data_IF_382741540751
#
_entry.id   IF_382741540751
#
_cell.length_a   1.000
_cell.length_b   1.000
_cell.length_c   1.000
_cell.angle_alpha   90.00
_cell.angle_beta   90.00
_cell.angle_gamma   90.00
#
_symmetry.space_group_name_H-M   'P 1'
#
loop_
_entity.id
_entity.type
_entity.pdbx_description
1 polymer ?
#
# COMPACT_ATOMS: atom_id res chain seq x y z
N UNK A 1 22.55 -7.73 40.64
CA UNK A 1 22.19 -6.35 40.67
C UNK A 1 21.56 -5.61 39.69
N UNK A 2 20.03 -5.77 40.50
CA UNK A 2 18.78 -4.88 39.29
C UNK A 2 19.04 -3.60 39.71
N UNK A 3 19.88 -2.73 39.87
CA UNK A 3 20.20 -1.37 40.32
C UNK A 3 21.21 -0.35 39.52
N UNK A 4 21.51 -1.23 38.17
CA UNK A 4 22.18 -0.12 37.20
C UNK A 4 21.70 0.06 35.77
N UNK A 5 20.11 0.46 36.06
CA UNK A 5 19.76 0.98 34.76
C UNK A 5 20.32 2.48 34.80
N UNK A 6 20.75 3.27 33.48
CA UNK A 6 21.31 4.71 33.74
C UNK A 6 20.19 4.92 34.02
N UNK A 7 20.17 5.66 35.41
CA UNK A 7 19.56 6.95 35.87
C UNK A 7 19.16 8.34 34.74
N UNK A 8 19.82 7.78 33.68
CA UNK A 8 20.05 9.52 33.12
C UNK A 8 19.81 9.18 31.31
N UNK A 9 18.30 9.42 31.24
CA UNK A 9 18.15 9.32 29.84
C UNK A 9 18.91 10.39 29.20
N UNK A 10 19.58 9.69 27.88
CA UNK A 10 21.03 10.38 27.38
C UNK A 10 20.87 10.46 25.86
N UNK A 11 19.68 10.17 25.26
CA UNK A 11 19.99 9.77 23.88
C UNK A 11 18.08 10.14 23.37
N UNK A 12 18.03 10.65 21.53
CA UNK A 12 16.74 10.96 21.58
C UNK A 12 16.53 9.62 20.77
N UNK A 13 14.94 9.31 20.71
CA UNK A 13 14.87 7.77 20.11
C UNK A 13 14.29 8.67 18.87
N UNK A 14 14.54 7.90 17.35
CA UNK A 14 13.40 7.90 16.24
C UNK A 14 13.23 6.67 15.59
N UNK A 15 11.60 6.49 16.03
CA UNK A 15 10.82 5.49 15.63
C UNK A 15 10.65 5.64 14.33
N UNK A 16 11.35 4.95 12.60
CA UNK A 16 9.94 5.10 11.16
C UNK A 16 9.53 4.08 11.57
N UNK A 17 8.94 4.41 10.50
CA UNK A 17 7.49 3.26 10.40
C UNK A 17 6.90 2.95 11.23
N UNK A 18 6.61 3.89 12.19
CA UNK A 18 5.83 3.68 13.43
C UNK A 18 4.71 3.72 13.22
N UNK A 19 4.03 3.59 12.41
CA UNK A 19 2.65 2.68 12.20
C UNK A 19 2.45 2.01 11.98
N UNK A 20 3.80 0.97 11.58
CA UNK A 20 3.38 -0.62 11.60
C UNK A 20 3.90 -1.16 12.80
N UNK A 21 4.84 -0.28 13.77
CA UNK A 21 5.37 -0.62 14.88
C UNK A 21 4.47 -0.99 16.44
N UNK A 22 4.32 -2.05 16.47
CA UNK A 22 3.53 -2.33 17.98
C UNK A 22 3.92 -1.50 19.06
N UNK A 23 3.58 -1.14 20.00
CA UNK A 23 3.46 -0.48 21.33
C UNK A 23 5.08 -1.16 21.96
N UNK A 24 4.47 -2.46 22.13
CA UNK A 24 5.77 -3.25 23.50
C UNK A 24 7.29 -3.15 22.08
N UNK A 25 7.09 -2.81 20.96
CA UNK A 25 8.58 -3.24 20.50
C UNK A 25 9.09 -1.76 20.42
N UNK A 26 8.60 -0.66 20.82
CA UNK A 26 9.57 0.50 21.55
C UNK A 26 9.44 0.96 22.49
N UNK A 27 8.23 0.54 24.02
CA UNK A 27 8.81 0.74 25.01
C UNK A 27 10.30 1.26 25.44
N UNK A 28 10.51 -0.18 25.88
CA UNK A 28 12.06 -0.26 25.98
C UNK A 28 12.82 0.82 25.69
N UNK A 29 12.88 1.62 24.48
CA UNK A 29 13.64 2.72 23.64
C UNK A 29 13.46 3.66 24.12
N UNK A 30 11.65 4.08 24.20
CA UNK A 30 10.75 5.04 24.92
C UNK A 30 11.27 5.49 25.77
N UNK A 31 11.28 4.36 27.05
CA UNK A 31 11.79 4.48 28.52
C UNK A 31 13.28 5.05 28.61
N UNK A 32 14.13 4.74 28.03
CA UNK A 32 15.26 5.32 27.98
C UNK A 32 15.70 7.00 26.94
N UNK A 33 14.84 7.01 26.22
CA UNK A 33 14.92 8.21 25.56
C UNK A 33 14.83 9.68 26.57
N UNK A 34 15.25 10.30 25.89
CA UNK A 34 14.59 12.01 26.84
C UNK A 34 13.84 12.18 25.64
N UNK A 35 13.65 12.01 24.62
CA UNK A 35 13.18 12.52 23.47
C UNK A 35 12.76 11.32 22.65
N UNK A 36 11.69 11.29 21.51
CA UNK A 36 10.76 10.31 21.08
C UNK A 36 10.34 10.83 19.89
N UNK A 37 11.12 10.79 18.73
CA UNK A 37 10.34 11.19 17.57
C UNK A 37 10.01 10.30 16.49
N UNK A 38 8.31 9.86 16.50
CA UNK A 38 7.77 8.84 15.99
C UNK A 38 7.32 9.45 14.37
N UNK A 39 7.70 8.28 13.35
CA UNK A 39 7.66 8.84 11.81
C UNK A 39 6.76 7.34 11.37
N UNK A 40 5.71 7.49 10.57
CA UNK A 40 5.01 6.78 10.22
C UNK A 40 3.50 7.47 9.58
N UNK A 41 2.87 6.56 8.98
CA UNK A 41 1.36 7.06 8.58
C UNK A 41 0.48 5.92 8.57
N UNK A 42 -0.34 6.39 9.94
CA UNK A 42 -1.49 5.69 10.49
C UNK A 42 -2.72 5.17 9.87
N UNK A 43 -2.55 5.66 8.30
CA UNK A 43 -3.45 5.17 7.45
C UNK A 43 -2.44 4.32 6.42
N UNK A 44 -1.24 4.24 6.18
CA UNK A 44 -0.89 2.81 5.70
C UNK A 44 -0.69 1.55 6.20
N UNK A 45 -0.04 0.87 6.29
CA UNK A 45 -0.08 -0.86 7.27
C UNK A 45 -0.05 -0.80 8.35
N UNK A 46 -0.82 -1.34 9.20
CA UNK A 46 -1.08 -1.58 10.38
C UNK A 46 -0.03 -2.39 11.36
N UNK A 47 0.08 -2.43 12.48
CA UNK A 47 0.88 -3.56 13.13
C UNK A 47 0.27 -5.22 12.54
N UNK A 48 1.31 -5.61 12.08
CA UNK A 48 0.83 -7.06 12.02
C UNK A 48 0.92 -7.31 13.55
N UNK A 49 0.00 -8.54 13.77
CA UNK A 49 -0.93 -9.20 14.75
C UNK A 49 -0.86 -11.04 15.01
N UNK A 50 0.00 -11.70 15.11
CA UNK A 50 -0.03 -12.95 14.96
C UNK A 50 -1.17 -13.23 16.02
N UNK A 51 -1.56 -12.90 17.11
CA UNK A 51 -2.40 -13.68 18.04
C UNK A 51 -3.44 -12.95 18.02
N UNK A 52 -4.27 -14.24 18.25
CA UNK A 52 -6.06 -14.43 17.92
C UNK A 52 -6.68 -13.20 18.42
N UNK A 53 -7.40 -12.22 18.25
CA UNK A 53 -7.93 -11.26 18.59
C UNK A 53 -8.89 -11.56 20.29
N UNK A 54 -9.46 -13.20 19.86
CA UNK A 54 -9.97 -13.46 21.59
C UNK A 54 -8.82 -13.49 22.58
N UNK A 55 -7.58 -13.81 22.09
CA UNK A 55 -7.02 -13.51 23.39
C UNK A 55 -6.20 -12.95 23.95
N UNK A 56 -5.95 -11.67 22.62
CA UNK A 56 -5.81 -10.28 22.78
C UNK A 56 -6.64 -9.72 23.76
N UNK A 57 -8.15 -10.04 23.48
CA UNK A 57 -8.90 -9.60 24.59
C UNK A 57 -8.84 -10.03 25.88
N UNK A 58 -8.94 -11.56 25.99
CA UNK A 58 -9.08 -12.09 27.03
C UNK A 58 -7.78 -11.37 28.07
N UNK A 59 -6.72 -11.69 27.23
CA UNK A 59 -5.44 -10.78 28.20
C UNK A 59 -5.68 -9.27 28.53
N UNK A 60 -6.14 -8.42 27.68
CA UNK A 60 -6.17 -7.22 28.11
C UNK A 60 -7.11 -6.96 29.14
N UNK A 61 -8.20 -6.95 29.14
CA UNK A 61 -9.36 -7.82 30.62
C UNK A 61 -8.52 -7.99 31.53
N UNK A 62 -7.69 -9.41 31.34
CA UNK A 62 -7.22 -9.85 32.73
C UNK A 62 -6.30 -8.64 33.54
N UNK A 63 -6.16 -7.73 32.55
CA UNK A 63 -4.94 -6.79 32.87
C UNK A 63 -5.39 -5.11 32.89
N UNK A 64 -6.78 -5.19 33.03
CA UNK A 64 -7.64 -4.04 33.08
C UNK A 64 -6.78 -3.12 31.40
N UNK A 65 -6.79 -3.83 30.38
CA UNK A 65 -6.14 -2.38 29.40
C UNK A 65 -7.19 -2.39 28.68
N UNK A 66 -7.50 -1.16 28.22
CA UNK A 66 -8.08 -0.53 27.62
C UNK A 66 -8.31 -1.55 26.07
N UNK A 67 -9.30 -1.25 25.03
CA UNK A 67 -9.37 -2.05 23.96
C UNK A 67 -8.51 -1.01 22.77
N UNK A 68 -8.75 0.31 23.16
CA UNK A 68 -7.35 1.48 22.59
C UNK A 68 -6.16 1.07 22.35
N UNK A 69 -5.49 0.84 23.50
CA UNK A 69 -4.27 0.39 23.27
C UNK A 69 -3.60 -1.12 22.74
N UNK A 70 -4.58 -1.80 22.01
CA UNK A 70 -4.24 -2.84 21.52
C UNK A 70 -4.08 -3.34 20.06
N UNK A 71 -3.29 -3.15 19.90
CA UNK A 71 -2.93 -3.63 18.67
C UNK A 71 -3.83 -4.46 17.36
N UNK A 72 -4.41 -4.18 16.10
CA UNK A 72 -3.81 -3.35 14.85
C UNK A 72 -4.10 -2.06 15.60
N UNK A 73 -4.95 -1.41 16.41
CA UNK A 73 -5.54 0.02 16.32
C UNK A 73 -4.45 0.67 16.89
N UNK A 74 -3.61 0.00 17.87
CA UNK A 74 -2.44 1.27 18.65
C UNK A 74 -1.48 0.48 17.90
N UNK A 75 -0.59 1.70 17.31
CA UNK A 75 0.52 1.82 16.86
C UNK A 75 1.84 2.77 17.59
N UNK A 76 3.01 3.07 17.01
CA UNK A 76 3.80 3.52 18.63
C UNK A 76 3.37 5.00 17.47
N UNK A 77 3.00 5.02 16.25
CA UNK A 77 2.59 6.23 15.83
C UNK A 77 1.34 7.10 16.09
N UNK A 78 0.43 5.95 16.67
CA UNK A 78 -1.15 6.41 16.91
C UNK A 78 -0.69 6.43 18.55
N UNK A 79 -0.23 6.38 19.08
CA UNK A 79 0.21 6.82 20.87
C UNK A 79 1.44 8.29 20.76
N UNK A 80 1.95 8.15 19.76
CA UNK A 80 2.81 9.50 19.83
C UNK A 80 1.75 10.64 19.43
N UNK A 81 0.53 10.61 18.16
CA UNK A 81 -0.22 10.95 17.88
C UNK A 81 -1.29 11.73 18.93
N UNK A 82 -1.67 10.86 20.02
CA UNK A 82 -2.61 10.92 20.85
C UNK A 82 -2.06 11.74 22.21
N UNK A 83 -0.75 12.23 22.40
CA UNK A 83 0.01 12.29 23.03
C UNK A 83 0.36 14.17 22.37
N UNK A 84 -0.47 14.33 21.43
CA UNK A 84 -0.13 15.84 20.69
C UNK A 84 -1.56 16.65 21.01
N UNK A 85 -1.29 18.03 21.79
CA UNK A 85 -2.82 18.67 21.63
C UNK A 85 -3.65 19.40 20.05
N UNK A 86 -2.22 19.47 19.18
CA UNK A 86 -2.12 20.32 18.20
C UNK A 86 -2.23 19.04 17.08
N UNK A 87 -3.12 18.98 16.26
CA UNK A 87 -3.38 17.71 14.93
C UNK A 87 -4.52 18.37 14.22
N UNK A 88 -4.46 17.09 12.90
CA UNK A 88 -6.00 17.02 12.23
C UNK A 88 -6.47 15.83 12.72
N UNK A 89 -8.01 15.72 12.32
CA UNK A 89 -8.50 14.65 12.21
C UNK A 89 -9.02 14.20 10.81
N UNK A 90 -8.37 13.32 10.41
CA UNK A 90 -8.67 12.53 9.11
C UNK A 90 -10.31 11.39 9.21
N UNK A 91 -11.10 12.02 8.08
CA UNK A 91 -11.25 11.19 8.04
C UNK A 91 -11.67 9.64 7.74
N UNK A 92 -12.48 8.81 7.77
CA UNK A 92 -12.09 7.39 7.24
C UNK A 92 -13.55 6.86 7.27
N UNK A 93 -14.67 7.12 6.35
CA UNK A 93 -15.82 6.71 6.17
C UNK A 93 -16.50 7.24 7.19
N UNK A 94 -16.99 6.68 8.48
CA UNK A 94 -17.78 7.31 9.54
C UNK A 94 -16.72 7.44 10.81
N UNK A 95 -15.54 6.91 10.65
CA UNK A 95 -14.85 7.08 11.57
C UNK A 95 -13.60 8.41 11.68
N UNK A 96 -12.63 8.61 12.51
CA UNK A 96 -11.67 9.68 11.86
C UNK A 96 -10.92 9.08 12.81
N UNK A 97 -9.37 9.53 12.28
CA UNK A 97 -7.82 9.36 12.76
C UNK A 97 -7.73 10.73 13.15
N UNK A 98 -7.36 10.54 14.41
CA UNK A 98 -5.92 11.82 14.81
C UNK A 98 -4.76 11.51 14.17
N UNK A 99 -4.32 12.58 13.88
CA UNK A 99 -2.95 13.13 13.15
C UNK A 99 -2.32 14.27 13.67
N UNK A 100 -1.10 14.23 14.81
CA UNK A 100 -0.96 15.00 15.47
C UNK A 100 -0.23 16.32 14.23
N UNK A 101 1.10 15.61 13.62
CA UNK A 101 1.93 16.73 12.50
C UNK A 101 2.17 16.06 11.19
N UNK A 102 1.09 16.32 10.19
CA UNK A 102 0.94 15.98 8.76
C UNK A 102 1.95 16.51 8.31
N UNK A 103 2.67 15.64 7.72
CA UNK A 103 3.83 15.91 6.35
C UNK A 103 2.71 16.36 5.39
N UNK A 104 2.45 17.61 4.42
CA UNK A 104 1.56 17.52 3.76
C UNK A 104 1.84 17.62 1.95
N UNK A 105 3.21 17.82 2.08
CA UNK A 105 3.84 17.89 0.48
C UNK A 105 3.82 16.67 0.01
N UNK A 106 3.74 16.26 -0.81
CA UNK A 106 3.64 14.64 -1.64
C UNK A 106 4.73 15.11 -2.44
N UNK A 107 5.86 13.97 -2.44
CA UNK A 107 6.86 14.17 -3.73
C UNK A 107 7.03 12.66 -4.27
N UNK A 108 6.27 11.91 -4.12
CA UNK A 108 6.47 10.60 -4.73
C UNK A 108 6.00 10.44 -6.19
N UNK A 109 4.27 10.45 -6.29
CA UNK A 109 3.40 9.76 -7.40
C UNK A 109 2.55 11.10 -7.94
N UNK A 110 2.72 10.55 -9.29
CA UNK A 110 2.00 11.27 -10.48
C UNK A 110 0.32 11.18 -10.42
N UNK A 111 -0.54 11.69 -11.16
CA UNK A 111 -1.62 11.35 -11.34
C UNK A 111 -1.75 9.82 -11.66
N UNK A 112 -3.19 9.32 -11.60
CA UNK A 112 -3.88 9.46 -10.72
C UNK A 112 -3.91 9.13 -9.46
N UNK A 113 -2.26 8.59 -9.40
CA UNK A 113 -2.54 7.95 -7.93
C UNK A 113 -1.83 8.88 -7.00
N UNK A 114 -1.93 9.87 -6.86
CA UNK A 114 -1.75 11.15 -6.05
C UNK A 114 -3.00 11.76 -5.19
N UNK A 115 -3.45 12.27 -6.65
CA UNK A 115 -5.11 12.35 -6.37
C UNK A 115 -6.26 11.54 -5.47
N UNK A 116 -5.55 10.11 -5.99
CA UNK A 116 -6.39 8.85 -5.75
C UNK A 116 -6.01 9.00 -3.83
N UNK A 117 -5.24 9.12 -3.45
CA UNK A 117 -4.55 8.76 -2.25
C UNK A 117 -4.65 9.49 -1.25
N UNK A 118 -4.60 10.96 -1.88
CA UNK A 118 -5.02 12.25 -0.96
C UNK A 118 -6.74 12.22 -0.84
N UNK A 119 -7.86 12.02 -1.46
CA UNK A 119 -8.78 11.83 -1.58
C UNK A 119 -9.39 10.68 -0.19
N UNK A 120 -8.87 9.48 -0.90
CA UNK A 120 -9.24 8.43 -0.05
C UNK A 120 -8.96 8.17 1.61
N UNK A 121 -7.35 8.47 1.50
CA UNK A 121 -6.82 8.54 2.84
C UNK A 121 -6.37 9.76 3.74
N UNK A 122 -6.38 11.00 2.81
CA UNK A 122 -5.49 12.03 3.47
C UNK A 122 -6.65 13.19 3.62
N UNK A 123 -7.89 13.50 3.08
CA UNK A 123 -9.02 14.10 3.11
C UNK A 123 -8.87 15.40 2.37
N UNK A 124 -7.68 15.47 0.99
CA UNK A 124 -7.35 16.51 0.49
C UNK A 124 -6.52 17.61 0.69
N UNK A 125 -5.71 16.61 2.21
CA UNK A 125 -5.03 17.86 2.55
C UNK A 125 -3.41 17.52 2.10
N UNK A 126 -3.34 17.07 1.30
CA UNK A 126 -1.74 17.24 0.80
C UNK A 126 -1.88 17.83 -0.65
N UNK A 127 -0.54 18.23 -0.74
CA UNK A 127 0.16 19.24 -1.75
C UNK A 127 1.09 18.20 -2.61
N UNK A 128 0.82 18.46 -4.01
CA UNK A 128 1.86 17.47 -4.97
C UNK A 128 2.89 18.69 -5.35
N UNK A 129 4.35 18.16 -4.74
CA UNK A 129 5.14 18.46 -5.07
C UNK A 129 6.07 17.95 -6.09
N UNK A 130 5.74 16.93 -7.07
CA UNK A 130 5.81 16.06 -7.84
C UNK A 130 6.34 16.88 -9.23
N UNK A 131 7.44 17.22 -9.93
CA UNK A 131 7.83 18.24 -11.22
C UNK A 131 8.39 17.20 -12.27
N UNK A 132 8.18 17.07 -13.48
CA UNK A 132 8.60 16.02 -14.18
C UNK A 132 9.52 17.09 -15.47
N UNK A 133 10.63 16.92 -15.83
CA UNK A 133 10.82 17.31 -16.33
C UNK A 133 10.73 16.70 -17.93
N UNK A 134 10.20 17.20 -18.81
CA UNK A 134 9.14 16.69 -19.94
C UNK A 134 9.74 17.19 -20.95
N UNK A 135 10.50 17.71 -21.30
CA UNK A 135 11.26 18.80 -22.32
C UNK A 135 12.58 18.68 -22.03
N UNK A 136 13.16 18.19 -21.57
CA UNK A 136 15.03 17.58 -21.73
C UNK A 136 15.07 16.64 -22.55
N UNK A 137 15.66 17.38 -23.85
CA UNK A 137 15.89 16.63 -24.87
C UNK A 137 17.61 16.22 -24.91
N UNK A 138 17.84 16.16 -23.80
CA UNK A 138 19.17 15.03 -23.15
C UNK A 138 18.60 14.21 -22.89
N UNK A 139 18.08 14.23 -21.89
CA UNK A 139 17.29 12.87 -20.90
C UNK A 139 15.88 12.77 -21.07
N UNK A 140 14.78 12.51 -22.31
CA UNK A 140 14.21 12.16 -22.52
C UNK A 140 13.19 11.69 -21.54
N UNK A 141 12.31 11.72 -21.30
CA UNK A 141 11.28 10.81 -19.86
C UNK A 141 10.91 9.72 -20.99
N UNK A 142 11.00 8.54 -20.42
CA UNK A 142 10.65 7.36 -20.92
C UNK A 142 9.15 7.30 -20.69
N UNK A 143 8.36 8.00 -19.82
CA UNK A 143 6.63 7.30 -19.46
C UNK A 143 5.89 8.64 -20.35
N UNK A 144 6.51 10.13 -20.81
CA UNK A 144 5.43 11.20 -21.19
C UNK A 144 6.32 12.01 -22.05
N UNK A 145 5.93 12.06 -23.53
CA UNK A 145 5.83 13.00 -24.06
C UNK A 145 6.49 14.38 -23.70
N UNK A 146 7.20 15.65 -24.37
CA UNK A 146 7.02 16.78 -24.28
C UNK A 146 6.19 17.73 -24.00
N UNK A 147 5.15 16.70 -24.89
CA UNK A 147 3.81 17.73 -24.76
C UNK A 147 2.18 16.73 -23.78
N UNK A 148 3.26 16.11 -23.16
CA UNK A 148 1.89 15.33 -21.91
C UNK A 148 1.82 13.92 -22.53
N UNK A 149 1.58 13.64 -23.95
CA UNK A 149 0.77 12.12 -24.49
C UNK A 149 1.93 11.60 -23.82
N UNK A 150 1.20 10.24 -23.44
CA UNK A 150 1.76 9.15 -22.67
C UNK A 150 2.60 7.79 -24.09
N UNK A 151 3.45 7.93 -23.47
CA UNK A 151 4.51 7.10 -24.27
C UNK A 151 4.97 5.59 -23.69
N UNK A 152 4.31 5.46 -22.19
CA UNK A 152 3.91 4.09 -21.52
C UNK A 152 2.41 4.26 -21.32
N UNK A 153 1.52 3.58 -21.47
CA UNK A 153 0.01 3.33 -21.28
C UNK A 153 -0.05 4.25 -19.53
N UNK A 154 -1.45 5.06 -19.88
CA UNK A 154 -1.60 5.79 -18.55
C UNK A 154 -2.23 4.57 -17.71
N UNK A 155 -1.78 4.72 -16.41
CA UNK A 155 -2.43 4.17 -15.32
C UNK A 155 -4.05 3.81 -15.63
N UNK A 156 -4.54 2.35 -15.54
CA UNK A 156 -5.75 1.68 -15.75
C UNK A 156 -6.08 0.30 -14.96
N UNK A 157 -7.00 0.10 -15.25
CA UNK A 157 -7.77 -1.00 -14.77
C UNK A 157 -7.89 -2.30 -16.19
N UNK A 158 -7.21 -3.23 -16.28
CA UNK A 158 -7.15 -4.07 -17.02
C UNK A 158 -8.45 -4.99 -16.35
N UNK A 159 -9.58 -5.28 -16.46
CA UNK A 159 -10.53 -6.58 -16.40
C UNK A 159 -10.51 -7.60 -16.94
N UNK A 160 -9.77 -8.63 -15.55
CA UNK A 160 -10.01 -9.89 -16.07
C UNK A 160 -10.65 -10.81 -15.19
N UNK A 161 -11.94 -11.19 -15.15
CA UNK A 161 -12.72 -11.86 -14.62
C UNK A 161 -11.94 -12.98 -13.55
N UNK A 162 -12.36 -13.25 -12.55
CA UNK A 162 -12.10 -14.31 -11.71
C UNK A 162 -12.51 -15.48 -12.19
N UNK A 163 -12.68 -16.39 -12.68
CA UNK A 163 -12.76 -17.66 -13.08
C UNK A 163 -13.11 -19.50 -12.55
N UNK A 164 -11.43 -19.01 -12.02
CA UNK A 164 -11.19 -20.49 -11.39
C UNK A 164 -11.80 -20.76 -9.47
N UNK A 165 -13.09 -21.47 -9.01
CA UNK A 165 -13.27 -21.32 -7.82
C UNK A 165 -12.07 -21.58 -7.15
N UNK A 166 -12.66 -21.64 -5.81
CA UNK A 166 -11.44 -22.78 -4.93
C UNK A 166 -10.28 -21.86 -4.45
N UNK A 167 -9.83 -20.63 -4.63
CA UNK A 167 -8.38 -20.19 -5.17
C UNK A 167 -8.43 -19.03 -5.38
N UNK A 168 -7.87 -18.17 -4.56
CA UNK A 168 -7.25 -16.38 -5.17
C UNK A 168 -6.53 -16.36 -6.00
N UNK A 169 -5.46 -17.63 -6.50
CA UNK A 169 -5.05 -17.50 -7.57
C UNK A 169 -5.30 -17.57 -9.13
N UNK A 170 -5.83 -16.58 -9.85
CA UNK A 170 -5.92 -16.87 -11.21
C UNK A 170 -5.20 -16.31 -12.44
N UNK A 171 -4.86 -17.65 -12.72
CA UNK A 171 -3.73 -17.87 -14.07
C UNK A 171 -3.67 -17.08 -15.23
N UNK A 172 -5.13 -16.93 -15.85
CA UNK A 172 -4.96 -15.48 -16.52
C UNK A 172 -4.77 -13.90 -16.21
N UNK A 173 -5.17 -13.77 -14.72
CA UNK A 173 -4.37 -12.48 -14.53
C UNK A 173 -3.00 -12.45 -14.25
N UNK A 174 -2.29 -13.54 -14.17
CA UNK A 174 -0.87 -13.43 -14.23
C UNK A 174 -0.34 -13.89 -16.09
N UNK A 175 -1.35 -14.70 -16.88
CA UNK A 175 -1.21 -14.45 -17.91
C UNK A 175 -0.99 -12.98 -18.32
N UNK A 176 -1.98 -12.14 -17.78
CA UNK A 176 -2.04 -11.06 -18.49
C UNK A 176 -0.87 -9.50 -17.98
N UNK A 177 -0.68 -9.78 -16.50
CA UNK A 177 0.85 -9.69 -16.07
C UNK A 177 1.56 -10.17 -17.02
N UNK A 178 1.93 -10.68 -17.16
CA UNK A 178 3.58 -11.44 -18.11
C UNK A 178 3.61 -10.78 -19.35
N UNK A 179 2.54 -10.95 -20.25
CA UNK A 179 2.12 -9.84 -21.24
C UNK A 179 2.43 -8.52 -20.74
N UNK A 180 2.11 -7.93 -20.13
CA UNK A 180 2.69 -6.59 -19.39
C UNK A 180 3.97 -6.16 -19.49
N UNK A 181 4.66 -6.91 -18.55
CA UNK A 181 5.86 -7.01 -18.01
C UNK A 181 7.04 -6.96 -19.39
N UNK A 182 6.62 -8.10 -20.10
CA UNK A 182 7.23 -8.06 -21.72
C UNK A 182 7.34 -6.77 -22.53
N UNK A 183 5.81 -6.08 -22.75
CA UNK A 183 5.68 -4.96 -23.56
C UNK A 183 6.20 -3.52 -22.74
N UNK A 184 6.56 -3.83 -21.54
CA UNK A 184 6.79 -2.57 -21.04
C UNK A 184 8.43 -2.99 -20.77
N UNK A 185 8.69 -3.88 -21.09
CA UNK A 185 10.23 -4.07 -21.27
C UNK A 185 10.93 -3.54 -22.59
N UNK A 186 10.05 -4.48 -24.01
CA UNK A 186 10.74 -3.96 -24.83
C UNK A 186 10.05 -2.38 -25.10
N UNK A 187 9.82 -1.46 -24.53
CA UNK A 187 9.26 -0.14 -24.71
C UNK A 187 10.45 0.34 -23.58
N UNK A 188 11.57 -0.50 -22.70
CA UNK A 188 12.96 -0.03 -22.28
C UNK A 188 12.68 -0.07 -20.65
N UNK A 189 11.42 -0.09 -19.88
CA UNK A 189 11.06 0.03 -18.65
C UNK A 189 11.85 -1.21 -17.94
N UNK A 190 12.90 -0.88 -17.03
CA UNK A 190 13.74 -2.47 -16.51
C UNK A 190 12.87 -2.58 -15.51
N UNK A 191 13.22 -4.11 -15.62
CA UNK A 191 12.50 -5.05 -14.39
C UNK A 191 12.58 -4.60 -12.99
N UNK A 192 13.50 -4.17 -12.57
CA UNK A 192 13.89 -3.41 -11.13
C UNK A 192 12.88 -2.34 -10.78
N UNK A 193 12.50 -1.36 -12.17
CA UNK A 193 11.25 -0.09 -11.90
C UNK A 193 10.07 -0.74 -11.97
N UNK A 194 9.85 -2.00 -11.55
CA UNK A 194 8.57 -2.69 -11.35
C UNK A 194 8.70 -3.75 -10.10
N UNK A 195 7.63 -3.39 -10.04
CA UNK A 195 6.87 -4.14 -8.35
C UNK A 195 5.17 -4.80 -9.05
N UNK A 196 5.25 -5.93 -8.63
CA UNK A 196 4.00 -6.42 -8.60
C UNK A 196 3.35 -7.23 -7.24
N UNK A 197 2.28 -7.06 -7.06
CA UNK A 197 1.63 -6.97 -5.41
C UNK A 197 0.35 -7.40 -5.40
N UNK A 198 -0.19 -8.16 -4.35
CA UNK A 198 -0.92 -8.42 -4.04
C UNK A 198 -1.72 -8.63 -2.75
N UNK A 199 -2.81 -8.56 -2.55
CA UNK A 199 -4.09 -8.83 -0.95
C UNK A 199 -3.95 -10.46 -0.70
N UNK A 200 -3.50 -11.45 -1.68
CA UNK A 200 -3.76 -12.12 -1.25
C UNK A 200 -2.56 -13.00 -1.07
N UNK A 201 -1.69 -14.22 -0.38
CA UNK A 201 -0.75 -14.24 -0.29
C UNK A 201 -0.22 -15.64 -1.25
N UNK A 202 -1.20 -16.52 -2.11
CA UNK A 202 -0.90 -17.91 -2.78
C UNK A 202 -0.68 -16.50 -4.31
N UNK A 203 -1.42 -15.58 -4.09
CA UNK A 203 -1.07 -14.77 -5.85
C UNK A 203 0.36 -14.09 -5.46
N UNK A 204 1.15 -13.35 -4.31
CA UNK A 204 2.23 -12.81 -4.14
C UNK A 204 2.99 -13.77 -3.87
N UNK A 205 2.92 -15.35 -3.77
CA UNK A 205 3.94 -16.18 -4.00
C UNK A 205 4.22 -16.61 -5.23
N UNK A 206 3.21 -15.97 -6.24
CA UNK A 206 3.36 -16.51 -7.66
C UNK A 206 4.28 -15.56 -8.17
N UNK A 207 3.64 -14.47 -7.94
CA UNK A 207 4.38 -13.01 -8.40
C UNK A 207 5.96 -12.59 -7.85
N UNK A 208 6.32 -13.48 -6.12
CA UNK A 208 7.54 -13.45 -6.29
C UNK A 208 8.41 -14.64 -7.30
N UNK A 209 7.66 -15.84 -7.92
CA UNK A 209 8.46 -16.70 -8.57
C UNK A 209 8.76 -15.70 -9.78
N UNK A 210 7.92 -14.99 -10.48
CA UNK A 210 8.35 -14.27 -11.58
C UNK A 210 9.35 -13.83 -11.77
N UNK A 211 10.39 -13.83 -10.61
CA UNK A 211 11.67 -12.92 -10.64
C UNK A 211 12.88 -13.59 -11.15
N UNK A 212 11.86 -14.77 -11.34
CA UNK A 212 13.26 -16.17 -12.30
C UNK A 212 13.25 -15.73 -13.74
N UNK A 213 11.84 -15.37 -14.20
CA UNK A 213 11.98 -14.83 -15.27
C UNK A 213 12.42 -13.68 -15.62
N UNK A 214 11.72 -12.60 -14.58
CA UNK A 214 12.25 -11.28 -14.83
C UNK A 214 12.93 -10.60 -13.76
N UNK A 215 14.15 -10.75 -14.04
CA UNK A 215 15.57 -10.23 -12.91
C UNK A 215 15.63 -8.91 -12.76
N UNK A 216 14.90 -8.57 -11.63
CA UNK A 216 15.11 -7.16 -10.78
C UNK A 216 13.16 -7.36 -10.38
N UNK A 217 12.34 -7.99 -11.42
CA UNK A 217 11.13 -7.47 -10.77
C UNK A 217 11.09 -8.37 -9.29
N UNK A 218 10.14 -7.17 -8.46
CA UNK A 218 9.94 -7.49 -7.05
C UNK A 218 8.72 -7.98 -7.08
N UNK A 219 8.06 -9.01 -6.54
CA UNK A 219 7.27 -9.62 -6.31
C UNK A 219 6.60 -10.39 -4.79
N UNK A 220 5.29 -9.41 -4.33
CA UNK A 220 5.06 -9.86 -3.02
C UNK A 220 3.79 -9.41 -2.69
N UNK A 221 3.36 -9.95 -1.35
CA UNK A 221 2.36 -8.95 -0.55
C UNK A 221 2.35 -7.56 -0.22
N UNK A 222 1.55 -6.49 -0.18
CA UNK A 222 0.95 -5.66 0.03
C UNK A 222 1.69 -5.02 0.82
N UNK A 223 1.82 -6.09 2.23
CA UNK A 223 2.49 -5.65 3.33
C UNK A 223 4.43 -5.98 3.14
N UNK A 224 4.59 -6.70 2.04
CA UNK A 224 6.15 -6.84 1.62
C UNK A 224 7.26 -5.66 1.10
N UNK A 225 5.39 -5.11 -0.04
CA UNK A 225 5.85 -3.62 -0.85
C UNK A 225 6.16 -2.49 0.10
N UNK A 226 5.62 -2.51 1.44
CA UNK A 226 6.14 -1.04 2.47
C UNK A 226 7.40 -0.74 2.53
N UNK A 227 7.36 0.49 2.62
CA UNK A 227 8.78 1.09 2.02
C UNK A 227 9.42 0.92 1.18
N UNK A 228 9.01 0.45 -0.37
CA UNK A 228 9.39 0.28 -1.43
C UNK A 228 8.68 0.84 -2.07
N UNK A 229 9.47 1.66 -3.81
CA UNK A 229 8.10 2.31 -4.77
C UNK A 229 9.19 2.01 -5.98
N UNK A 230 8.28 1.94 -6.90
CA UNK A 230 9.00 1.72 -8.28
C UNK A 230 8.12 2.39 -9.58
N UNK A 231 8.66 2.88 -10.31
CA UNK A 231 8.09 3.70 -11.64
C UNK A 231 6.81 3.12 -11.80
N UNK A 232 6.63 1.71 -12.12
CA UNK A 232 5.49 0.99 -12.23
C UNK A 232 5.17 -0.11 -11.45
N UNK A 233 3.35 0.04 -10.93
CA UNK A 233 3.39 -0.92 -10.02
C UNK A 233 2.28 -1.91 -10.03
N UNK A 234 2.20 -2.84 -10.31
CA UNK A 234 0.63 -3.84 -10.92
C UNK A 234 0.73 -4.20 -9.65
N UNK A 235 -1.37 -4.15 -9.61
CA UNK A 235 -2.01 -4.16 -8.13
C UNK A 235 -3.17 -5.68 -8.84
N UNK A 236 -2.17 -7.04 -8.11
CA UNK A 236 -2.99 -8.12 -9.23
C UNK A 236 -3.70 -8.63 -8.04
N UNK A 237 -4.83 -8.88 -8.31
CA UNK A 237 -6.64 -8.39 -7.28
C UNK A 237 -6.32 -10.13 -6.95
N UNK A 238 -6.26 -10.85 -7.83
CA UNK A 238 -6.85 -12.49 -7.64
C UNK A 238 -8.01 -12.50 -7.02
N UNK A 239 -8.54 -12.69 -6.43
CA UNK A 239 -9.91 -13.42 -6.21
C UNK A 239 -10.49 -14.48 -5.93
N UNK A 240 -11.41 -15.44 -5.36
CA UNK A 240 -12.08 -16.71 -5.40
C UNK A 240 -13.30 -15.77 -5.66
N UNK A 241 -14.23 -16.89 -6.97
CA UNK A 241 -15.37 -16.79 -7.30
C UNK A 241 -16.77 -17.22 -5.98
N UNK A 242 -15.89 -17.72 -5.36
CA UNK A 242 -16.55 -18.78 -4.19
C UNK A 242 -16.39 -17.77 -2.57
N UNK A 243 -16.04 -16.93 -2.94
CA UNK A 243 -15.09 -16.66 -1.19
C UNK A 243 -15.26 -15.02 -1.29
N UNK A 244 -16.41 -14.33 -1.14
CA UNK A 244 -16.87 -13.06 -1.41
C UNK A 244 -16.19 -12.86 -0.18
N UNK A 245 -16.31 -12.93 0.96
CA UNK A 245 -15.68 -12.46 2.47
C UNK A 245 -14.24 -12.13 2.57
N UNK A 246 -13.36 -12.58 1.44
CA UNK A 246 -11.61 -12.38 1.17
C UNK A 246 -12.20 -10.80 0.54
N UNK A 247 -12.90 -10.18 0.02
CA UNK A 247 -12.59 -8.59 -0.60
C UNK A 247 -13.17 -8.10 0.59
N UNK A 248 -14.06 -8.80 1.15
CA UNK A 248 -14.68 -7.28 2.32
C UNK A 248 -13.14 -7.34 3.23
N UNK A 249 -12.75 -8.51 3.96
CA UNK A 249 -11.73 -8.19 4.51
C UNK A 249 -10.52 -7.50 3.61
N UNK A 250 -10.36 -7.23 2.75
CA UNK A 250 -9.08 -6.29 1.56
C UNK A 250 -9.88 -4.91 1.75
N UNK A 251 -11.11 -4.73 1.76
CA UNK A 251 -11.37 -3.54 1.64
C UNK A 251 -12.33 -2.84 3.01
N UNK A 252 -11.68 -3.56 4.11
CA UNK A 252 -12.45 -2.87 5.35
C UNK A 252 -11.57 -2.10 6.11
N UNK A 253 -10.59 -1.44 5.31
CA UNK A 253 -10.01 -0.30 5.39
C UNK A 253 -8.94 0.21 4.51
N UNK A 254 -8.74 1.89 4.59
CA UNK A 254 -7.88 2.20 2.92
C UNK A 254 -7.05 2.23 2.98
N UNK A 255 -6.13 1.50 4.07
CA UNK A 255 -4.52 0.98 4.41
C UNK A 255 -4.00 0.27 3.21
N UNK A 256 -4.66 -0.47 2.38
CA UNK A 256 -4.28 -1.51 1.67
C UNK A 256 -4.16 -0.90 0.09
N UNK A 257 -5.43 0.25 -0.51
CA UNK A 257 -5.16 0.55 -1.60
C UNK A 257 -4.31 1.43 -1.46
N UNK A 258 -4.20 2.77 -0.59
CA UNK A 258 -3.49 3.62 -0.28
C UNK A 258 -1.90 3.35 -0.15
N UNK A 259 -1.50 2.16 0.41
CA UNK A 259 0.06 1.70 0.03
C UNK A 259 0.18 1.06 -1.29
N UNK A 260 -0.92 0.38 -1.84
CA UNK A 260 -0.86 -0.34 -3.18
C UNK A 260 -0.69 1.25 -4.15
N UNK A 261 -1.25 1.84 -4.00
CA UNK A 261 -1.05 2.94 -4.95
C UNK A 261 0.00 3.80 -4.77
N UNK A 262 0.04 4.25 -3.70
CA UNK A 262 1.12 5.03 -3.28
C UNK A 262 2.66 4.59 -3.76
N UNK A 263 3.34 3.37 -4.19
CA UNK A 263 4.14 2.64 -4.32
C UNK A 263 4.42 2.94 -5.86
N UNK A 264 3.81 3.91 -6.55
CA UNK A 264 3.69 3.83 -8.14
C UNK A 264 3.93 5.24 -7.98
N UNK A 265 5.51 5.41 -8.80
CA UNK A 265 5.66 6.56 -9.15
C UNK A 265 5.04 7.14 -10.42
N UNK A 266 4.69 6.50 -10.90
CA UNK A 266 4.57 6.94 -12.44
C UNK A 266 3.62 6.47 -13.16
N UNK A 267 3.25 4.91 -13.22
CA UNK A 267 1.77 4.53 -13.43
C UNK A 267 1.65 3.20 -12.47
N UNK A 268 0.01 2.84 -12.34
CA UNK A 268 -0.54 1.84 -11.60
C UNK A 268 -1.48 1.17 -12.62
N UNK A 269 -1.21 -0.29 -12.74
CA UNK A 269 -1.98 -1.31 -13.31
C UNK A 269 -2.36 -2.01 -12.30
N UNK A 270 -3.73 -2.40 -12.69
CA UNK A 270 -4.51 -3.19 -11.51
C UNK A 270 -5.73 -4.33 -12.46
N UNK A 271 -4.94 -5.49 -11.86
CA UNK A 271 -5.62 -6.61 -13.12
C UNK A 271 -6.25 -7.43 -12.03
N UNK A 272 -7.28 -7.68 -12.56
CA UNK A 272 -8.49 -8.26 -11.77
C UNK A 272 -9.85 -7.79 -12.11
N UNK A 273 -11.14 -9.04 -11.41
CA UNK A 273 -12.04 -9.17 -12.03
C UNK A 273 -12.73 -7.15 -11.18
N UNK A 274 -12.78 -6.75 -12.49
CA UNK A 274 -13.48 -5.07 -11.68
C UNK A 274 -14.87 -5.15 -11.19
N UNK A 275 -15.90 -6.14 -12.25
CA UNK A 275 -17.34 -5.83 -11.55
C UNK A 275 -17.50 -6.34 -10.04
N UNK A 276 -16.42 -7.54 -9.64
CA UNK A 276 -16.35 -8.31 -8.09
C UNK A 276 -15.75 -7.36 -7.34
N UNK A 277 -14.52 -6.60 -7.50
CA UNK A 277 -13.86 -5.70 -6.53
C UNK A 277 -14.71 -4.41 -6.53
N UNK A 278 -15.02 -3.14 -7.76
CA UNK A 278 -15.46 -1.72 -7.71
C UNK A 278 -16.68 -1.48 -6.80
N UNK A 279 -17.45 -2.74 -6.45
CA UNK A 279 -18.41 -2.51 -5.36
C UNK A 279 -17.57 -2.05 -3.75
N UNK A 280 -16.83 -2.26 -3.48
CA UNK A 280 -16.44 -2.34 -2.01
C UNK A 280 -15.53 -1.14 -2.23
N UNK A 281 -15.92 -0.83 -0.55
CA UNK A 281 -15.47 0.53 -0.16
C UNK A 281 -13.67 0.43 -0.76
N UNK A 282 -12.97 1.76 -0.94
CA UNK A 282 -11.93 2.06 -1.68
C UNK A 282 -11.45 1.67 -3.24
N UNK A 283 -11.95 0.21 -3.24
CA UNK A 283 -12.12 -0.06 -4.55
C UNK A 283 -12.85 0.60 -5.44
N UNK A 284 -13.75 1.30 -5.11
CA UNK A 284 -14.61 1.87 -6.37
C UNK A 284 -14.06 3.11 -6.48
N UNK A 285 -13.35 3.90 -5.57
CA UNK A 285 -12.41 5.13 -6.26
C UNK A 285 -11.43 4.85 -6.66
N UNK A 286 -10.90 3.52 -6.86
CA UNK A 286 -9.64 2.97 -7.46
C UNK A 286 -9.96 2.43 -9.10
N UNK A 287 -11.60 2.62 -8.82
CA UNK A 287 -12.15 1.89 -10.20
C UNK A 287 -12.67 3.07 -11.05
N UNK A 288 -12.64 4.47 -10.15
CA UNK A 288 -13.42 5.30 -10.52
C UNK A 288 -12.13 6.56 -11.34
N UNK A 289 -10.92 6.20 -10.67
CA UNK A 289 -9.68 7.07 -11.43
C UNK A 289 -9.21 6.08 -12.26
N UNK A 290 -9.22 4.93 -12.19
CA UNK A 290 -8.57 4.28 -13.60
C UNK A 290 -9.91 3.92 -14.12
N UNK A 291 -9.59 4.22 -15.66
CA UNK A 291 -10.32 3.80 -17.10
C UNK A 291 -10.30 2.06 -17.13
N UNK A 292 -11.46 2.32 -17.38
CA UNK A 292 -12.13 0.62 -17.84
C UNK A 292 -10.66 0.43 -18.94
N UNK A 293 -9.93 -0.45 -19.30
CA UNK A 293 -9.94 -2.14 -20.11
C UNK A 293 -10.34 -3.08 -20.74
N UNK A 294 -10.72 -3.51 -21.57
CA UNK A 294 -11.54 -4.85 -21.96
C UNK A 294 -10.01 -5.43 -21.65
N UNK A 295 -10.21 -6.49 -21.20
CA UNK A 295 -9.07 -7.17 -21.70
C UNK A 295 -8.97 -8.23 -22.72
N UNK A 296 -8.22 -7.98 -23.13
CA UNK A 296 -7.99 -8.82 -24.80
C UNK A 296 -8.57 -10.62 -24.54
N UNK A 297 -9.76 -10.74 -25.03
CA UNK A 297 -10.06 -12.08 -25.43
C UNK A 297 -9.24 -13.21 -25.26
N UNK A 298 -8.71 -14.40 -24.79
CA UNK A 298 -8.12 -15.67 -24.84
C UNK A 298 -7.96 -15.84 -26.64
N UNK A 299 -7.07 -15.54 -27.70
CA UNK A 299 -6.92 -15.86 -28.89
C UNK A 299 -7.42 -17.11 -28.60
N UNK A 300 -8.83 -17.44 -29.55
CA UNK A 300 -9.04 -18.95 -29.68
C UNK A 300 -7.99 -19.81 -30.87
N UNK A 301 -7.42 -20.84 -30.00
CA UNK A 301 -6.49 -21.26 -30.40
C UNK A 301 -6.79 -21.92 -31.67
N UNK A 302 -6.02 -21.89 -32.36
CA UNK A 302 -6.26 -22.60 -34.33
C UNK A 302 -5.05 -23.38 -33.96
#
# INVERSE_FOLDING_TARGET
DLHSFPTRRSSDLLSYEAGQAPPQYAVGGIWRAQRVIAVGDPLQLQPVVTMPRKAQRDIAAAFGVSPTWIPPRASVQTLADRMSRDGTALRQGEESVWVSMPLTVHRRCDDPMFSLCNEMAYDGMMVSAVHRRLDDPEHPDLFDGPDGEPRIPASQWLDMPATTPGTHLQDDQIARLCRLLDDLGDRGVAASEMIAISPFRVVADKLESLARRYPGLRGGTIHTAQGREADVVFLVLGGDPGAPGAKAWASSTVNLVNVAASRAKRRLYVIGDRAAWAPYPYFNGLAAALGRQPGAAPEAGG
#
